data_IF_093035540267
#
_entry.id   IF_093035540267
#
_cell.length_a   1.000
_cell.length_b   1.000
_cell.length_c   1.000
_cell.angle_alpha   90.00
_cell.angle_beta   90.00
_cell.angle_gamma   90.00
#
_symmetry.space_group_name_H-M   'P 1'
#
loop_
_entity.id
_entity.type
_entity.pdbx_description
1 polymer ?
#
# COMPACT_ATOMS: atom_id res chain seq x y z
N UNK A 1 27.79 -15.63 -5.91
CA UNK A 1 27.07 -16.66 -4.77
C UNK A 1 25.95 -16.24 -4.12
N UNK A 2 26.10 -15.01 -3.21
CA UNK A 2 24.53 -14.96 -2.37
C UNK A 2 24.18 -14.38 -3.41
N UNK A 3 24.12 -13.47 -5.09
CA UNK A 3 22.73 -13.06 -5.56
C UNK A 3 22.11 -14.72 -6.23
N UNK A 4 22.51 -15.38 -6.16
CA UNK A 4 21.72 -16.06 -7.02
C UNK A 4 21.22 -17.19 -5.94
N UNK A 5 21.83 -16.84 -4.56
CA UNK A 5 21.00 -17.70 -3.30
C UNK A 5 19.80 -16.84 -3.24
N UNK A 6 19.68 -15.44 -3.50
CA UNK A 6 18.60 -14.94 -3.08
C UNK A 6 17.92 -14.73 -3.93
N UNK A 7 18.42 -14.56 -5.43
CA UNK A 7 17.28 -14.80 -6.27
C UNK A 7 16.34 -16.54 -5.97
N UNK A 8 16.91 -17.53 -5.91
CA UNK A 8 16.52 -18.59 -5.79
C UNK A 8 15.45 -18.41 -4.31
N UNK A 9 16.04 -18.04 -3.53
CA UNK A 9 15.50 -17.84 -2.32
C UNK A 9 13.64 -17.05 -2.54
N UNK A 10 13.83 -15.58 -3.46
CA UNK A 10 12.58 -15.26 -4.22
C UNK A 10 11.60 -16.61 -4.75
N UNK A 11 12.42 -16.99 -5.62
CA UNK A 11 12.17 -17.94 -6.88
C UNK A 11 10.97 -18.65 -5.70
N UNK A 12 11.47 -19.18 -4.81
CA UNK A 12 10.96 -20.17 -3.89
C UNK A 12 9.51 -19.53 -3.11
N UNK A 13 9.59 -18.47 -2.54
CA UNK A 13 8.37 -17.78 -2.58
C UNK A 13 7.42 -17.16 -2.94
N UNK A 14 8.02 -17.98 -4.42
CA UNK A 14 6.60 -17.43 -5.82
C UNK A 14 6.62 -15.98 -6.16
N UNK A 15 8.10 -15.55 -5.82
CA UNK A 15 8.38 -13.97 -6.57
C UNK A 15 9.05 -14.38 -7.50
N UNK A 16 8.78 -13.49 -9.02
CA UNK A 16 9.63 -12.98 -10.01
C UNK A 16 10.15 -12.02 -9.94
N UNK A 17 12.11 -11.90 -9.51
CA UNK A 17 12.76 -10.93 -9.23
C UNK A 17 12.50 -9.96 -10.63
N UNK A 18 12.68 -10.35 -12.24
CA UNK A 18 12.30 -9.65 -12.96
C UNK A 18 11.57 -8.77 -12.78
N UNK A 19 10.15 -9.46 -12.63
CA UNK A 19 8.94 -8.37 -12.45
C UNK A 19 8.89 -7.45 -11.32
N UNK A 20 9.37 -7.90 -10.02
CA UNK A 20 10.00 -7.44 -8.80
C UNK A 20 10.92 -6.15 -9.01
N UNK A 21 11.60 -6.18 -9.64
CA UNK A 21 12.85 -4.66 -10.35
C UNK A 21 11.53 -4.03 -11.34
N UNK A 22 11.04 -4.77 -12.12
CA UNK A 22 10.10 -3.89 -13.20
C UNK A 22 8.83 -2.69 -12.64
N UNK A 23 8.21 -3.57 -11.37
CA UNK A 23 7.37 -3.22 -10.88
C UNK A 23 8.02 -1.56 -10.01
N UNK A 24 9.02 -1.88 -9.13
CA UNK A 24 9.70 -1.33 -8.02
C UNK A 24 10.50 0.31 -9.15
N UNK A 25 11.21 -0.55 -10.13
CA UNK A 25 11.09 1.14 -11.46
C UNK A 25 10.08 1.59 -12.10
N UNK A 26 8.98 0.78 -12.34
CA UNK A 26 7.91 1.55 -13.05
C UNK A 26 7.25 2.59 -11.83
N UNK A 27 7.09 2.46 -10.39
CA UNK A 27 7.09 3.49 -9.39
C UNK A 27 8.28 4.59 -9.81
N UNK A 28 9.44 4.17 -9.54
CA UNK A 28 10.42 5.10 -9.56
C UNK A 28 10.38 6.20 -10.96
N UNK A 29 9.79 5.67 -11.87
CA UNK A 29 9.79 6.35 -13.19
C UNK A 29 8.37 6.82 -12.91
N UNK A 30 7.32 6.88 -12.35
CA UNK A 30 6.27 7.90 -12.42
C UNK A 30 6.60 8.97 -11.55
N UNK A 31 7.34 8.87 -10.34
CA UNK A 31 7.07 9.77 -8.93
C UNK A 31 7.79 10.85 -9.41
N UNK A 32 8.72 10.62 -11.00
CA UNK A 32 9.38 11.74 -10.81
C UNK A 32 9.91 12.75 -9.95
N UNK A 33 10.36 12.21 -8.95
CA UNK A 33 11.15 13.18 -7.73
C UNK A 33 12.35 12.33 -8.04
N UNK A 34 12.96 11.60 -8.72
CA UNK A 34 14.26 11.12 -9.66
C UNK A 34 15.22 12.86 -10.34
N UNK A 35 13.43 13.35 -11.25
CA UNK A 35 14.33 13.99 -11.94
C UNK A 35 14.12 15.47 -11.89
N UNK A 36 13.21 15.93 -10.70
CA UNK A 36 13.47 16.75 -10.07
C UNK A 36 13.96 17.11 -8.99
N UNK A 37 15.23 17.95 -9.78
CA UNK A 37 15.76 18.62 -8.82
C UNK A 37 15.58 18.66 -7.24
N UNK A 38 16.96 18.41 -6.51
CA UNK A 38 16.52 17.81 -4.62
C UNK A 38 16.19 19.33 -4.62
N UNK A 39 14.70 18.67 -3.55
CA UNK A 39 14.72 20.56 -2.24
C UNK A 39 15.81 20.50 -1.82
N UNK A 40 16.61 21.69 -2.33
CA UNK A 40 17.65 21.86 -1.22
C UNK A 40 17.40 21.75 -0.19
N UNK A 41 18.46 21.74 0.75
CA UNK A 41 18.74 21.50 1.78
C UNK A 41 18.05 22.77 2.60
N UNK A 42 16.55 22.36 3.00
CA UNK A 42 15.78 23.85 3.65
C UNK A 42 15.83 24.51 4.90
N UNK A 43 16.94 23.85 5.47
CA UNK A 43 17.25 24.06 6.92
C UNK A 43 18.82 24.57 6.82
N UNK A 44 18.52 26.19 7.26
CA UNK A 44 19.86 26.05 8.19
C UNK A 44 20.30 26.12 9.28
N UNK A 45 21.60 25.44 9.57
CA UNK A 45 22.12 24.85 11.21
C UNK A 45 21.67 25.64 12.21
N UNK A 46 21.10 27.10 12.05
CA UNK A 46 20.05 27.33 13.07
C UNK A 46 18.96 26.61 12.90
N UNK A 47 18.39 26.63 12.16
CA UNK A 47 16.87 26.14 11.97
C UNK A 47 16.67 24.94 12.71
N UNK A 48 17.77 23.98 11.82
CA UNK A 48 18.19 22.33 12.57
C UNK A 48 18.31 22.68 14.23
N UNK A 49 19.29 23.20 14.46
CA UNK A 49 19.05 23.40 15.68
C UNK A 49 17.43 23.64 17.11
N UNK A 50 17.22 24.64 16.29
CA UNK A 50 15.88 25.24 16.75
C UNK A 50 14.68 24.15 17.05
N UNK A 51 14.51 23.03 15.84
CA UNK A 51 13.93 22.44 16.04
C UNK A 51 14.28 21.20 16.67
N UNK A 52 15.51 21.03 16.75
CA UNK A 52 15.97 19.61 17.54
C UNK A 52 15.76 19.87 18.62
N UNK A 53 16.19 21.31 19.93
CA UNK A 53 15.73 21.86 21.15
C UNK A 53 13.61 21.47 21.20
N UNK A 54 13.52 21.50 20.34
CA UNK A 54 11.40 21.36 20.15
C UNK A 54 11.12 20.20 20.07
N UNK A 55 11.96 18.74 19.70
CA UNK A 55 12.18 17.49 20.34
C UNK A 55 11.63 17.09 18.53
N UNK A 56 12.64 17.69 17.55
CA UNK A 56 12.19 17.14 16.39
C UNK A 56 13.23 16.07 15.73
N UNK A 57 13.28 15.00 15.40
CA UNK A 57 14.12 13.70 15.07
C UNK A 57 14.23 13.78 13.71
N UNK A 58 15.31 13.01 13.09
CA UNK A 58 15.84 12.78 11.49
C UNK A 58 15.97 14.37 10.71
N UNK A 59 16.82 14.85 11.70
CA UNK A 59 17.30 16.41 10.61
C UNK A 59 19.32 16.27 10.51
N UNK A 60 19.34 14.61 10.66
CA UNK A 60 20.92 14.78 10.81
C UNK A 60 20.87 14.30 9.48
N UNK A 61 20.18 13.56 8.68
CA UNK A 61 20.43 13.16 7.27
C UNK A 61 19.80 13.77 6.41
N UNK A 62 21.04 14.74 5.50
CA UNK A 62 20.32 15.32 4.05
C UNK A 62 19.04 15.14 3.48
N UNK A 63 18.10 15.85 3.27
CA UNK A 63 17.02 15.89 2.67
C UNK A 63 16.89 14.80 1.56
N UNK A 64 17.33 14.96 0.83
CA UNK A 64 17.88 14.54 -0.39
C UNK A 64 18.10 13.04 -0.30
N UNK A 65 19.01 12.08 1.06
CA UNK A 65 19.14 11.20 1.44
C UNK A 65 17.99 10.47 1.74
N UNK A 66 17.39 11.17 2.66
CA UNK A 66 16.07 10.65 3.16
C UNK A 66 15.09 10.20 2.09
N UNK A 67 14.95 11.39 1.29
CA UNK A 67 13.97 11.16 0.26
C UNK A 67 14.50 10.13 -0.66
N UNK A 68 15.99 9.76 -0.89
CA UNK A 68 15.96 8.79 -1.53
C UNK A 68 15.24 7.13 -1.03
N UNK A 69 16.08 7.30 0.44
CA UNK A 69 15.42 6.10 0.90
C UNK A 69 13.83 5.86 0.92
N UNK A 70 13.00 6.80 1.75
CA UNK A 70 11.31 6.78 1.05
C UNK A 70 10.95 6.32 -0.19
N UNK A 71 11.46 6.79 -1.20
CA UNK A 71 11.46 6.40 -2.59
C UNK A 71 11.56 4.85 -2.83
N UNK A 72 12.67 4.90 -2.58
CA UNK A 72 13.47 2.84 -2.43
C UNK A 72 12.30 2.27 -1.37
N UNK A 73 11.90 2.47 -0.29
CA UNK A 73 10.91 1.82 0.37
C UNK A 73 9.57 1.93 0.02
N UNK A 74 9.32 2.97 -0.51
CA UNK A 74 7.62 2.83 -1.55
C UNK A 74 7.63 2.24 -2.37
N UNK A 75 8.79 2.00 -3.77
CA UNK A 75 9.03 1.04 -4.61
C UNK A 75 8.80 0.03 -4.21
N UNK A 76 10.01 -0.19 -3.50
CA UNK A 76 10.39 -1.78 -2.42
C UNK A 76 8.33 -2.42 -1.93
N UNK A 77 7.57 -1.47 -1.23
CA UNK A 77 6.17 -2.13 -0.73
C UNK A 77 5.28 -2.18 -2.04
N UNK A 78 5.62 -1.41 -2.94
CA UNK A 78 4.72 -1.34 -3.83
C UNK A 78 5.00 -2.51 -4.86
N UNK A 79 6.42 -3.05 -5.20
CA UNK A 79 6.58 -4.27 -5.69
C UNK A 79 6.13 -5.01 -4.99
N UNK A 80 6.35 -5.41 -3.86
CA UNK A 80 5.79 -6.84 -3.16
C UNK A 80 4.66 -6.64 -3.05
N UNK A 81 3.67 -5.70 -2.55
CA UNK A 81 2.14 -5.97 -2.97
C UNK A 81 1.74 -6.13 -4.20
N UNK A 82 2.51 -6.04 -5.45
CA UNK A 82 2.61 -6.75 -6.88
C UNK A 82 2.46 -7.94 -6.73
N UNK A 83 3.78 -7.89 -6.81
CA UNK A 83 4.17 -9.66 -6.59
C UNK A 83 3.15 -10.67 -5.72
N UNK A 84 2.46 -10.35 -4.66
CA UNK A 84 1.72 -10.69 -4.41
C UNK A 84 0.07 -10.80 -4.87
N UNK A 85 -0.24 -9.89 -5.14
CA UNK A 85 -1.35 -9.26 -5.81
C UNK A 85 -1.89 -10.69 -6.56
N UNK A 86 -3.63 -10.77 -6.23
CA UNK A 86 -4.14 -11.77 -7.46
C UNK A 86 -4.56 -11.40 -8.87
N UNK A 87 -4.32 -11.85 -9.15
CA UNK A 87 -5.02 -11.22 -11.08
C UNK A 87 -6.27 -11.41 -11.14
N UNK A 88 -6.73 -11.34 -11.92
CA UNK A 88 -8.23 -11.21 -12.03
C UNK A 88 -9.05 -12.14 -12.44
N UNK A 89 -8.31 -13.40 -12.86
CA UNK A 89 -8.46 -15.04 -12.83
C UNK A 89 -8.83 -15.37 -11.36
N UNK A 90 -7.59 -15.40 -10.41
CA UNK A 90 -7.05 -16.16 -9.44
C UNK A 90 -8.55 -15.27 -8.86
N UNK A 91 -8.97 -13.84 -8.75
CA UNK A 91 -10.02 -13.47 -7.87
C UNK A 91 -11.26 -13.58 -8.33
N UNK A 92 -11.30 -13.90 -9.78
CA UNK A 92 -12.78 -14.74 -10.01
C UNK A 92 -12.97 -16.21 -9.39
N UNK A 93 -11.95 -17.13 -9.46
CA UNK A 93 -11.50 -18.57 -8.98
C UNK A 93 -12.13 -18.24 -7.76
N UNK A 94 -11.46 -16.89 -6.50
CA UNK A 94 -11.64 -17.54 -5.45
C UNK A 94 -12.96 -16.69 -5.15
N UNK A 95 -13.75 -16.39 -5.53
CA UNK A 95 -15.01 -15.50 -5.38
C UNK A 95 -16.14 -16.05 -5.98
N UNK A 96 -15.85 -16.90 -7.09
CA UNK A 96 -16.49 -18.04 -7.87
C UNK A 96 -17.63 -17.28 -8.58
N UNK A 97 -16.99 -16.53 -9.03
CA UNK A 97 -17.72 -15.59 -9.68
C UNK A 97 -17.21 -15.63 -11.59
N UNK A 98 -17.55 -14.71 -12.59
CA UNK A 98 -17.01 -14.64 -14.00
C UNK A 98 -15.71 -13.54 -13.95
N UNK A 99 -15.18 -13.59 -14.53
CA UNK A 99 -13.73 -12.38 -14.89
C UNK A 99 -14.52 -11.19 -15.59
N UNK A 100 -15.51 -11.14 -16.21
CA UNK A 100 -16.08 -10.52 -16.51
C UNK A 100 -16.68 -9.49 -15.23
N UNK A 101 -17.32 -10.23 -14.33
CA UNK A 101 -18.30 -10.02 -13.00
C UNK A 101 -16.92 -8.97 -12.20
N UNK A 102 -16.23 -9.70 -12.16
CA UNK A 102 -14.52 -9.18 -11.75
C UNK A 102 -14.33 -7.55 -11.99
N UNK A 103 -13.69 -7.61 -13.61
CA UNK A 103 -13.95 -6.54 -14.04
C UNK A 103 -14.87 -5.04 -14.25
N UNK A 104 -16.51 -5.81 -14.28
CA UNK A 104 -17.36 -4.81 -14.12
C UNK A 104 -16.98 -4.27 -12.23
N UNK A 105 -17.00 -5.30 -11.43
CA UNK A 105 -16.53 -4.85 -10.03
C UNK A 105 -15.77 -3.84 -9.34
N UNK A 106 -14.17 -3.55 -10.49
CA UNK A 106 -13.13 -3.17 -10.63
C UNK A 106 -13.69 -1.98 -11.04
N UNK A 107 -14.13 -1.69 -12.20
CA UNK A 107 -15.02 -0.38 -12.92
C UNK A 107 -15.77 0.68 -12.20
N UNK A 108 -16.39 -0.17 -11.24
CA UNK A 108 -17.47 0.11 -10.64
C UNK A 108 -16.65 1.21 -8.79
N UNK A 109 -15.59 0.55 -9.09
CA UNK A 109 -14.75 0.94 -7.80
C UNK A 109 -15.54 0.03 -6.54
N UNK A 110 -16.35 -0.91 -6.17
CA UNK A 110 -16.54 -1.88 -5.65
C UNK A 110 -15.14 -3.33 -5.60
N UNK A 111 -13.81 -3.22 -6.18
CA UNK A 111 -12.81 -4.54 -5.58
C UNK A 111 -11.61 -2.91 -6.01
N UNK A 112 -10.47 -3.02 -5.79
CA UNK A 112 -9.28 -2.42 -5.71
C UNK A 112 -8.42 -3.25 -6.42
N UNK A 113 -8.03 -2.21 -7.51
CA UNK A 113 -7.08 -2.85 -8.42
C UNK A 113 -5.76 -1.73 -8.65
N UNK A 114 -4.67 -2.31 -9.13
CA UNK A 114 -3.41 -1.89 -9.46
C UNK A 114 -2.82 -2.08 -10.84
N UNK A 115 -2.71 -1.07 -10.80
CA UNK A 115 -1.68 -1.08 -12.73
C UNK A 115 -0.65 -2.10 -12.30
N UNK A 116 -0.30 -3.29 -12.99
CA UNK A 116 1.28 -3.95 -12.93
C UNK A 116 1.90 -4.44 -14.58
N UNK A 117 2.80 -4.83 -14.75
CA UNK A 117 3.36 -5.33 -15.87
C UNK A 117 2.03 -6.39 -16.37
N UNK A 118 1.83 -7.30 -15.26
CA UNK A 118 1.08 -8.35 -15.79
C UNK A 118 -0.39 -7.63 -15.50
N UNK A 119 -0.71 -6.40 -15.89
CA UNK A 119 -2.01 -5.84 -16.16
C UNK A 119 -2.53 -5.42 -14.64
N UNK A 120 -4.12 -5.34 -14.69
CA UNK A 120 -4.80 -4.86 -13.34
C UNK A 120 -4.49 -6.13 -12.58
N UNK A 121 -4.04 -6.00 -11.60
CA UNK A 121 -3.60 -7.06 -10.42
C UNK A 121 -4.85 -6.33 -8.58
N UNK A 122 -5.34 -7.07 -8.00
CA UNK A 122 -5.99 -7.24 -6.91
C UNK A 122 -5.25 -7.31 -5.66
N UNK A 123 -4.38 -6.53 -5.10
CA UNK A 123 -4.11 -6.48 -3.73
C UNK A 123 -4.60 -7.49 -2.78
N UNK A 124 -4.01 -8.06 -1.99
CA UNK A 124 -4.63 -9.48 -1.14
C UNK A 124 -5.13 -9.21 -0.12
N UNK A 125 -4.70 -7.89 0.67
CA UNK A 125 -5.18 -7.01 1.74
C UNK A 125 -6.68 -6.85 1.79
N UNK A 126 -7.48 -6.88 0.58
CA UNK A 126 -8.62 -6.72 0.48
C UNK A 126 -9.76 -7.94 0.16
N UNK A 127 -8.74 -9.21 0.74
CA UNK A 127 -9.80 -10.19 1.07
C UNK A 127 -9.15 -11.20 2.23
N UNK A 128 -10.42 -11.77 2.47
CA UNK A 128 -10.65 -12.63 3.64
C UNK A 128 -11.16 -14.23 3.77
N UNK A 129 -10.56 -15.28 3.56
CA UNK A 129 -11.19 -16.44 3.07
C UNK A 129 -11.28 -16.59 1.50
N UNK A 130 -12.72 -16.58 1.48
CA UNK A 130 -12.89 -16.91 0.08
C UNK A 130 -14.02 -15.62 -0.62
N UNK A 131 -14.36 -14.42 0.69
CA UNK A 131 -14.88 -13.29 0.03
C UNK A 131 -13.83 -11.68 0.08
N UNK A 132 -14.81 -10.81 -0.11
CA UNK A 132 -13.84 -9.59 0.17
C UNK A 132 -14.23 -8.80 1.21
N UNK A 133 -13.20 -8.14 2.07
CA UNK A 133 -13.65 -7.65 3.52
C UNK A 133 -15.47 -7.33 3.62
N UNK A 134 -15.90 -7.47 4.27
CA UNK A 134 -17.53 -7.11 4.55
C UNK A 134 -17.44 -5.42 4.68
N UNK A 135 -18.53 -4.90 4.17
CA UNK A 135 -18.85 -3.62 3.67
C UNK A 135 -17.65 -2.52 3.18
N UNK A 136 -16.21 -3.65 2.33
CA UNK A 136 -15.27 -2.55 1.50
C UNK A 136 -15.63 -1.95 0.68
N UNK A 137 -16.63 -2.52 -0.57
CA UNK A 137 -17.35 -1.53 -1.38
C UNK A 137 -17.23 0.22 -1.05
N UNK A 138 -17.36 0.30 0.16
CA UNK A 138 -18.19 1.95 1.28
C UNK A 138 -16.76 2.36 1.30
N UNK A 139 -15.65 1.67 1.97
CA UNK A 139 -14.72 2.22 1.79
C UNK A 139 -13.93 2.83 0.86
N UNK A 140 -13.71 1.83 -0.08
CA UNK A 140 -13.23 1.95 -1.55
C UNK A 140 -13.71 3.11 -1.81
N UNK A 141 -14.78 3.40 -1.85
CA UNK A 141 -15.72 4.59 -2.41
C UNK A 141 -14.98 6.05 -2.08
N UNK A 142 -15.04 5.91 -0.61
CA UNK A 142 -14.47 7.12 -0.22
C UNK A 142 -13.00 7.32 -0.24
N UNK A 143 -12.02 6.65 -0.67
CA UNK A 143 -10.45 6.56 -0.94
C UNK A 143 -10.87 7.41 -1.74
N UNK A 144 -10.03 8.51 -1.82
CA UNK A 144 -9.52 9.47 -2.79
C UNK A 144 -8.80 8.89 -4.27
N UNK A 145 -9.19 8.96 -5.41
CA UNK A 145 -8.88 8.57 -6.41
C UNK A 145 -7.42 8.72 -6.98
N UNK A 146 -6.83 9.68 -6.28
CA UNK A 146 -5.31 10.20 -6.11
C UNK A 146 -4.42 9.59 -4.83
N UNK A 147 -5.33 8.85 -4.37
CA UNK A 147 -4.63 7.92 -3.21
C UNK A 147 -3.39 7.21 -3.88
N UNK A 148 -2.38 7.29 -2.90
CA UNK A 148 -1.01 6.33 -3.42
C UNK A 148 -1.25 4.77 -3.18
N UNK A 149 -1.23 3.92 -4.04
CA UNK A 149 -1.53 2.34 -3.63
C UNK A 149 -0.88 1.88 -2.29
N UNK A 150 0.13 1.95 -2.34
CA UNK A 150 1.10 1.68 -0.71
C UNK A 150 0.33 2.76 -0.08
N UNK A 151 -0.48 3.65 0.15
CA UNK A 151 -0.83 4.30 1.42
C UNK A 151 -2.15 3.87 1.50
N UNK A 152 -3.08 3.49 0.33
CA UNK A 152 -4.05 2.39 0.77
C UNK A 152 -4.00 1.16 1.25
N UNK A 153 -2.68 0.29 1.06
CA UNK A 153 -2.36 -0.58 1.89
C UNK A 153 -1.91 -0.27 3.48
N UNK A 154 -1.28 0.72 3.85
CA UNK A 154 -0.92 1.21 5.19
C UNK A 154 -2.41 1.29 5.99
N UNK A 155 -3.21 2.11 5.43
CA UNK A 155 -4.44 2.37 5.97
C UNK A 155 -5.17 0.87 5.96
N UNK A 156 -5.16 0.19 5.59
CA UNK A 156 -5.90 -0.98 5.72
C UNK A 156 -5.17 -2.05 6.51
N UNK A 157 -3.35 -1.96 6.72
CA UNK A 157 -3.31 -2.34 7.69
C UNK A 157 -2.14 -2.15 8.36
N UNK A 158 -2.02 -1.39 8.68
CA UNK A 158 -1.71 -0.28 10.49
C UNK A 158 -2.96 -0.18 11.53
N UNK A 159 -2.37 -0.59 12.52
CA UNK A 159 -3.73 -0.25 13.70
C UNK A 159 -3.51 1.06 14.05
N UNK A 160 -4.97 1.43 13.88
CA UNK A 160 -5.44 2.90 14.09
C UNK A 160 -6.15 3.24 15.67
N UNK A 161 -5.51 4.44 16.62
CA UNK A 161 -6.24 4.61 17.34
C UNK A 161 -7.71 4.96 17.62
N UNK A 162 -7.96 5.02 16.21
CA UNK A 162 -9.70 5.45 16.03
C UNK A 162 -10.55 4.24 16.14
N UNK A 163 -9.73 2.79 16.00
CA UNK A 163 -10.74 1.67 15.54
C UNK A 163 -10.47 0.74 17.10
N UNK A 164 -10.61 1.31 18.46
CA UNK A 164 -11.03 0.66 19.27
C UNK A 164 -11.72 -0.18 19.89
N UNK A 165 -11.66 -1.50 19.26
CA UNK A 165 -12.93 -2.61 19.58
C UNK A 165 -13.09 -2.55 20.68
N UNK A 166 -14.63 -2.15 21.16
CA UNK A 166 -15.36 -2.35 22.49
C UNK A 166 -15.66 -4.19 22.97
N UNK A 167 -15.19 -4.86 21.34
CA UNK A 167 -15.76 -6.39 22.20
C UNK A 167 -14.34 -6.69 22.92
N UNK A 168 -13.22 -6.90 21.36
CA UNK A 168 -11.93 -7.18 21.99
C UNK A 168 -11.38 -6.62 22.58
N UNK A 169 -11.66 -5.83 22.92
CA UNK A 169 -10.50 -4.67 23.91
C UNK A 169 -9.34 -4.63 23.89
N UNK A 170 -8.86 -4.02 22.41
CA UNK A 170 -8.03 -4.22 21.57
C UNK A 170 -8.32 -2.65 20.47
N UNK A 171 -6.96 -2.15 19.85
CA UNK A 171 -6.83 -1.41 18.71
C UNK A 171 -6.67 -2.21 17.52
N UNK A 172 -7.37 -1.62 16.66
CA UNK A 172 -7.57 -2.79 15.40
C UNK A 172 -6.77 -2.14 14.16
N UNK A 173 -6.30 -2.49 13.52
CA UNK A 173 -6.56 -2.25 11.47
C UNK A 173 -7.69 -1.98 11.12
N UNK A 174 -7.96 -1.21 10.14
CA UNK A 174 -9.26 -1.21 9.18
C UNK A 174 -9.44 -2.56 8.51
N UNK A 175 -8.46 -3.33 8.14
CA UNK A 175 -8.76 -4.58 7.79
C UNK A 175 -9.19 -5.45 8.87
N UNK A 176 -8.74 -5.26 9.65
CA UNK A 176 -9.06 -6.27 10.92
C UNK A 176 -10.35 -6.25 11.33
N UNK A 177 -10.90 -4.83 11.65
CA UNK A 177 -12.28 -4.07 12.27
C UNK A 177 -13.33 -4.68 11.26
N UNK A 178 -12.96 -4.56 9.80
CA UNK A 178 -13.97 -5.50 8.94
C UNK A 178 -13.97 -6.56 8.62
N UNK A 179 -13.37 -7.72 8.88
CA UNK A 179 -13.26 -8.74 8.88
C UNK A 179 -13.98 -9.13 10.56
N UNK A 180 -13.91 -8.37 11.37
CA UNK A 180 -14.74 -8.93 13.24
C UNK A 180 -16.11 -8.24 12.73
N UNK A 181 -16.46 -7.97 11.99
CA UNK A 181 -17.85 -7.21 11.77
C UNK A 181 -18.28 -6.11 12.12
N UNK A 182 -17.43 -5.42 12.63
CA UNK A 182 -17.79 -4.10 13.28
C UNK A 182 -18.41 -2.70 12.35
N UNK A 183 -18.89 -2.00 12.78
CA UNK A 183 -19.51 -1.70 11.65
C UNK A 183 -18.46 -0.53 10.79
N UNK A 184 -18.92 -0.43 9.25
CA UNK A 184 -17.77 -0.03 8.21
C UNK A 184 -17.86 1.51 8.40
N UNK A 185 -18.66 2.14 9.09
CA UNK A 185 -18.67 3.30 9.16
C UNK A 185 -17.16 4.33 9.86
N UNK A 186 -17.23 3.85 10.82
CA UNK A 186 -15.92 4.27 11.19
C UNK A 186 -14.75 4.18 10.20
N UNK A 187 -13.80 3.14 9.58
CA UNK A 187 -13.12 3.06 8.65
C UNK A 187 -13.49 4.19 7.19
N UNK A 188 -15.12 4.21 6.95
CA UNK A 188 -15.17 5.03 5.63
C UNK A 188 -15.20 6.63 6.06
N UNK A 189 -14.93 7.11 7.52
CA UNK A 189 -14.39 8.22 8.13
C UNK A 189 -13.03 8.05 7.93
N UNK A 190 -12.19 7.45 8.04
CA UNK A 190 -10.80 7.18 8.30
C UNK A 190 -10.83 7.22 7.03
N UNK A 191 -11.16 6.69 5.57
CA UNK A 191 -10.95 6.87 4.76
C UNK A 191 -11.02 8.14 3.68
N UNK A 192 -11.87 8.88 4.18
CA UNK A 192 -11.93 9.78 3.23
C UNK A 192 -10.39 11.05 3.73
N UNK A 193 -9.80 10.77 4.95
CA UNK A 193 -8.27 11.29 5.44
C UNK A 193 -7.51 11.06 4.49
N UNK A 194 -7.57 10.19 3.31
CA UNK A 194 -6.67 9.47 2.51
C UNK A 194 -6.68 10.00 1.23
#
# INVERSE_FOLDING_TARGET
MALAEDRRTLEEANIDVDDLISEAAAIVRQTDLFLRNPLTDALSEQEAAFLRRGGAVGLDEPLKDRSRKNIMVIASEYAEMVAHAYTQKEVADLLKVTTSRIRQRIDAGTLYSIESNRGRVCPRWQFSQAATLPGIERVLKAISSKAHPVAVQHFFLSISADLESPTLNQTLSPRDWLISGHNPDAVVILANEL
#
